data_IF_984595319957
#
_entry.id   IF_984595319957
#
_cell.length_a   1.000
_cell.length_b   1.000
_cell.length_c   1.000
_cell.angle_alpha   90.00
_cell.angle_beta   90.00
_cell.angle_gamma   90.00
#
_symmetry.space_group_name_H-M   'P 1'
#
loop_
_entity.id
_entity.type
_entity.pdbx_description
1 polymer ?
#
# COMPACT_ATOMS: atom_id res chain seq x y z
N UNK A 1 2.91 -19.92 -45.39
CA UNK A 1 2.46 -20.72 -43.84
C UNK A 1 2.84 -19.92 -42.89
N UNK A 2 1.36 -19.59 -42.02
CA UNK A 2 2.24 -19.33 -41.00
C UNK A 2 2.03 -19.94 -39.73
N UNK A 3 2.73 -20.30 -38.76
CA UNK A 3 2.29 -20.67 -37.30
C UNK A 3 1.53 -20.39 -36.65
N UNK A 4 0.56 -21.61 -35.74
CA UNK A 4 -0.23 -21.37 -35.04
C UNK A 4 0.30 -20.42 -33.67
N UNK A 5 -0.48 -19.53 -33.39
CA UNK A 5 -0.22 -19.02 -31.77
C UNK A 5 -0.98 -20.29 -30.75
N UNK A 6 0.03 -20.70 -30.11
CA UNK A 6 -0.60 -21.23 -28.86
C UNK A 6 -0.56 -20.24 -27.40
N UNK A 7 -2.18 -20.02 -27.14
CA UNK A 7 -2.31 -19.43 -25.88
C UNK A 7 -2.02 -20.39 -24.83
N UNK A 8 -0.74 -20.16 -23.91
CA UNK A 8 -0.63 -21.03 -22.67
C UNK A 8 -1.67 -20.25 -21.76
N UNK A 9 -2.15 -21.03 -20.91
CA UNK A 9 -3.27 -20.80 -19.91
C UNK A 9 -2.49 -20.75 -18.48
N UNK A 10 -2.50 -19.86 -17.85
CA UNK A 10 -2.26 -19.71 -16.24
C UNK A 10 -2.68 -21.28 -15.62
N UNK A 11 -2.47 -21.95 -15.01
CA UNK A 11 -2.70 -22.99 -14.33
C UNK A 11 -1.97 -22.56 -12.97
N UNK A 12 -3.15 -21.68 -12.17
CA UNK A 12 -3.10 -22.23 -10.66
C UNK A 12 -3.74 -23.19 -10.48
N UNK A 13 -2.55 -24.09 -9.90
CA UNK A 13 -3.07 -25.07 -8.81
C UNK A 13 -3.51 -24.34 -7.03
N UNK A 14 -4.66 -24.57 -7.14
CA UNK A 14 -5.58 -24.44 -5.93
C UNK A 14 -5.47 -25.83 -4.85
N UNK A 15 -4.84 -26.00 -3.70
CA UNK A 15 -4.33 -26.95 -3.02
C UNK A 15 -6.18 -26.65 -2.00
N UNK A 16 -7.06 -27.37 -2.63
CA UNK A 16 -8.29 -27.11 -1.59
C UNK A 16 -8.08 -28.38 -0.63
N UNK A 17 -7.80 -28.27 0.61
CA UNK A 17 -8.06 -29.24 1.60
C UNK A 17 -10.00 -28.96 1.91
N UNK A 18 -10.55 -29.98 1.31
CA UNK A 18 -12.12 -30.06 2.17
C UNK A 18 -12.22 -31.19 2.97
N UNK A 19 -12.30 -30.22 4.55
CA UNK A 19 -12.74 -30.85 5.96
C UNK A 19 -14.45 -30.76 5.73
N UNK A 20 -15.05 -32.04 5.28
CA UNK A 20 -16.30 -32.57 6.00
C UNK A 20 -17.05 -32.07 7.32
N UNK A 21 -17.90 -31.19 7.07
CA UNK A 21 -18.89 -31.69 8.20
C UNK A 21 -20.08 -31.79 7.94
N UNK A 22 -20.88 -32.27 8.34
CA UNK A 22 -22.37 -32.70 7.81
C UNK A 22 -23.36 -32.08 8.98
N UNK A 23 -24.64 -31.46 8.07
CA UNK A 23 -25.47 -30.79 8.89
C UNK A 23 -26.69 -31.61 10.09
N UNK A 24 -27.05 -30.53 11.08
CA UNK A 24 -28.09 -31.02 11.48
C UNK A 24 -29.11 -30.35 11.48
N UNK A 25 -30.55 -30.92 11.38
CA UNK A 25 -31.67 -30.39 10.78
C UNK A 25 -32.68 -29.81 11.81
N UNK A 26 -33.13 -28.84 12.20
CA UNK A 26 -34.19 -28.06 12.86
C UNK A 26 -35.27 -27.27 12.84
N UNK A 27 -36.46 -27.65 12.37
CA UNK A 27 -37.34 -26.95 12.48
C UNK A 27 -37.83 -25.56 12.94
N UNK A 28 -38.43 -24.51 12.41
CA UNK A 28 -39.58 -23.44 13.23
C UNK A 28 -39.77 -22.10 12.14
N UNK A 29 -41.08 -22.74 11.59
CA UNK A 29 -41.83 -21.34 10.58
C UNK A 29 -42.54 -20.87 11.47
N UNK A 30 -42.44 -19.21 11.87
CA UNK A 30 -43.78 -18.59 12.06
C UNK A 30 -43.89 -17.29 11.43
N UNK A 31 -44.48 -17.18 10.56
CA UNK A 31 -45.02 -16.13 9.87
C UNK A 31 -46.01 -15.18 10.43
N UNK A 32 -45.87 -13.27 10.78
CA UNK A 32 -46.58 -12.92 10.75
C UNK A 32 -46.57 -11.46 9.87
N UNK A 33 -47.79 -11.29 8.73
CA UNK A 33 -47.53 -9.95 8.63
C UNK A 33 -48.18 -8.69 8.54
N UNK A 34 -48.47 -7.83 7.65
CA UNK A 34 -48.17 -6.46 7.95
C UNK A 34 -49.35 -5.78 8.60
N UNK A 35 -49.01 -3.96 9.35
CA UNK A 35 -49.78 -3.14 9.41
C UNK A 35 -50.00 -1.88 9.17
N UNK A 36 -50.75 -1.52 8.28
CA UNK A 36 -50.70 -0.17 7.57
C UNK A 36 -50.53 1.51 8.57
N UNK A 37 -50.37 1.83 7.48
CA UNK A 37 -49.91 3.68 7.75
C UNK A 37 -51.70 4.01 7.79
N UNK A 38 -51.44 5.65 8.82
CA UNK A 38 -52.33 6.48 8.31
C UNK A 38 -51.71 8.12 8.00
N UNK A 39 -51.85 8.17 6.83
CA UNK A 39 -52.36 9.62 6.17
C UNK A 39 -52.34 11.11 7.19
N UNK A 40 -52.24 11.86 6.30
CA UNK A 40 -51.89 13.41 6.80
C UNK A 40 -53.58 14.14 6.82
N UNK A 41 -53.55 15.07 7.33
CA UNK A 41 -54.14 16.28 6.31
C UNK A 41 -53.22 17.73 6.85
N UNK A 42 -53.37 18.69 5.64
CA UNK A 42 -53.55 19.62 5.49
C UNK A 42 -53.61 20.63 6.14
N UNK A 43 -53.59 22.07 6.30
CA UNK A 43 -53.46 23.67 6.77
C UNK A 43 -52.72 24.29 5.69
N UNK A 44 -53.82 25.07 5.07
CA UNK A 44 -53.17 26.20 4.13
C UNK A 44 -53.46 27.41 4.51
N UNK A 45 -52.47 28.53 4.69
CA UNK A 45 -52.62 29.61 4.80
C UNK A 45 -52.20 30.39 3.84
N UNK A 46 -53.21 31.31 3.32
CA UNK A 46 -52.82 32.42 2.22
C UNK A 46 -52.87 33.52 2.87
N UNK A 47 -51.44 34.17 2.94
CA UNK A 47 -51.64 35.99 2.78
C UNK A 47 -50.19 36.34 2.49
N UNK A 48 -50.19 36.72 0.92
CA UNK A 48 -49.06 37.42 0.45
C UNK A 48 -49.73 39.15 0.24
N UNK A 49 -49.71 40.22 0.71
CA UNK A 49 -49.20 41.35 -0.31
C UNK A 49 -48.67 41.70 -1.28
N UNK A 50 -49.03 41.97 -2.43
CA UNK A 50 -47.68 42.35 -3.64
C UNK A 50 -46.66 43.24 -3.11
N UNK A 51 -45.66 42.96 -3.21
CA UNK A 51 -43.97 43.50 -3.44
C UNK A 51 -44.28 44.71 -4.78
N UNK A 52 -43.55 45.66 -4.39
CA UNK A 52 -43.11 46.74 -5.84
C UNK A 52 -41.75 46.18 -6.65
N UNK A 53 -42.24 46.36 -8.03
CA UNK A 53 -41.06 45.79 -8.63
C UNK A 53 -39.55 46.20 -8.46
N UNK A 54 -38.64 45.47 -8.07
CA UNK A 54 -37.74 45.11 -8.14
C UNK A 54 -36.91 45.36 -9.21
N UNK A 55 -35.51 46.50 -9.17
CA UNK A 55 -34.69 46.89 -9.55
C UNK A 55 -34.05 45.45 -10.42
N UNK A 56 -33.69 45.39 -12.23
CA UNK A 56 -33.07 44.33 -12.44
C UNK A 56 -31.83 43.99 -11.51
N UNK A 57 -31.58 42.61 -11.13
CA UNK A 57 -30.47 42.15 -10.68
C UNK A 57 -29.37 42.36 -11.24
N UNK A 58 -27.85 42.80 -11.20
CA UNK A 58 -27.03 42.49 -11.66
C UNK A 58 -26.81 40.97 -12.45
N UNK A 59 -26.42 40.11 -13.48
CA UNK A 59 -26.04 39.39 -13.90
C UNK A 59 -24.44 39.06 -13.12
N UNK A 60 -24.54 37.89 -12.35
CA UNK A 60 -23.35 37.40 -11.84
C UNK A 60 -22.48 37.00 -13.00
N UNK A 61 -21.59 37.38 -13.62
CA UNK A 61 -20.57 36.68 -14.26
C UNK A 61 -20.19 35.44 -13.66
N UNK A 62 -20.38 33.95 -14.77
CA UNK A 62 -19.88 32.94 -14.11
C UNK A 62 -18.70 33.04 -13.34
N UNK A 63 -18.48 32.04 -12.76
CA UNK A 63 -16.74 32.13 -11.77
C UNK A 63 -16.30 31.79 -13.19
N UNK A 64 -15.03 32.74 -12.90
CA UNK A 64 -14.12 32.10 -13.89
C UNK A 64 -13.36 31.03 -13.29
N UNK A 65 -13.06 30.61 -14.63
CA UNK A 65 -12.32 28.56 -14.33
C UNK A 65 -11.36 29.00 -12.98
N UNK A 66 -11.26 28.50 -12.41
CA UNK A 66 -10.07 28.40 -11.68
C UNK A 66 -8.63 28.12 -12.07
N UNK A 67 -8.05 28.84 -12.27
CA UNK A 67 -6.42 28.90 -12.98
C UNK A 67 -6.45 27.49 -12.96
N UNK A 68 -5.65 26.94 -13.14
CA UNK A 68 -4.59 25.52 -12.92
C UNK A 68 -3.70 26.00 -12.46
N UNK A 69 -2.98 25.84 -11.52
CA UNK A 69 -1.74 26.38 -10.99
C UNK A 69 -0.56 26.03 -11.78
N UNK A 70 0.40 27.14 -12.04
CA UNK A 70 1.69 26.87 -12.82
C UNK A 70 2.39 25.89 -12.23
N UNK A 71 3.21 24.91 -13.01
CA UNK A 71 4.53 24.74 -12.71
C UNK A 71 5.58 25.40 -12.36
N UNK A 72 6.62 25.48 -11.63
CA UNK A 72 7.39 26.17 -11.24
C UNK A 72 9.15 25.61 -12.00
N UNK A 73 9.94 26.34 -11.97
CA UNK A 73 11.69 25.73 -12.33
C UNK A 73 11.75 25.24 -11.44
N UNK A 74 12.74 23.77 -11.73
CA UNK A 74 13.05 23.59 -10.95
C UNK A 74 14.39 23.81 -10.49
N UNK A 75 15.01 23.64 -9.32
CA UNK A 75 16.19 24.23 -8.35
C UNK A 75 17.37 23.33 -9.53
N UNK A 76 18.62 24.40 -8.92
CA UNK A 76 20.18 23.84 -9.45
C UNK A 76 19.93 22.55 -8.78
N UNK A 77 19.82 21.63 -7.60
CA UNK A 77 20.15 20.67 -7.26
C UNK A 77 19.66 19.42 -7.94
N UNK A 78 18.50 19.58 -8.31
CA UNK A 78 16.80 19.09 -8.78
C UNK A 78 17.52 18.44 -10.80
N UNK A 79 18.12 19.84 -11.10
CA UNK A 79 19.03 19.50 -12.40
C UNK A 79 19.97 18.43 -12.22
N UNK A 80 20.68 19.23 -11.41
CA UNK A 80 22.21 18.50 -11.23
C UNK A 80 22.18 17.03 -11.11
N UNK A 81 21.04 16.46 -10.03
CA UNK A 81 21.02 14.95 -10.02
C UNK A 81 19.94 14.39 -11.05
N UNK A 82 19.53 15.41 -12.19
CA UNK A 82 18.64 14.73 -13.12
C UNK A 82 17.17 13.83 -12.35
N UNK A 83 16.98 15.12 -11.34
CA UNK A 83 15.51 14.67 -10.13
C UNK A 83 14.49 14.44 -11.31
N UNK A 84 13.89 12.60 -10.61
CA UNK A 84 12.56 12.55 -11.74
C UNK A 84 11.73 11.48 -10.69
N UNK A 85 10.99 12.71 -10.15
CA UNK A 85 10.26 12.23 -8.91
C UNK A 85 8.18 11.59 -9.58
N UNK A 86 8.80 11.62 -10.81
CA UNK A 86 7.42 10.85 -11.47
C UNK A 86 7.35 9.68 -11.68
N UNK A 87 8.98 9.47 -11.51
CA UNK A 87 9.67 7.51 -11.82
C UNK A 87 8.69 6.57 -11.19
N UNK A 88 9.17 5.67 -11.73
CA UNK A 88 8.54 4.48 -10.82
C UNK A 88 9.25 3.70 -9.33
N UNK A 89 9.01 3.61 -7.97
CA UNK A 89 9.28 3.35 -7.12
C UNK A 89 8.80 1.90 -7.24
N UNK A 90 10.10 0.94 -6.53
CA UNK A 90 10.27 -0.58 -6.13
C UNK A 90 9.19 -0.68 -4.64
N UNK A 91 8.10 -1.63 -4.65
CA UNK A 91 7.67 -1.77 -3.50
C UNK A 91 7.61 -2.80 -3.22
N UNK A 92 8.83 -3.94 -2.60
CA UNK A 92 9.38 -5.61 -2.63
C UNK A 92 8.36 -6.06 -1.37
N UNK A 93 8.00 -6.83 -1.63
CA UNK A 93 6.87 -8.30 -0.97
C UNK A 93 7.80 -9.17 -0.68
N UNK A 94 8.22 -9.50 0.66
CA UNK A 94 8.57 -10.32 1.55
C UNK A 94 7.59 -11.28 1.76
N UNK A 95 7.66 -12.72 1.98
CA UNK A 95 6.81 -13.02 3.47
C UNK A 95 8.19 -14.17 4.29
N UNK A 96 7.83 -15.20 4.25
CA UNK A 96 8.78 -15.98 5.44
C UNK A 96 10.36 -15.51 5.15
N UNK A 97 11.09 -15.13 6.08
CA UNK A 97 12.19 -15.23 6.22
C UNK A 97 12.46 -16.19 7.49
N UNK A 98 13.48 -17.73 6.45
CA UNK A 98 13.31 -18.73 7.31
C UNK A 98 14.97 -19.19 6.83
N UNK A 99 15.60 -20.03 8.08
CA UNK A 99 16.93 -20.89 7.57
C UNK A 99 16.61 -21.68 6.59
N UNK A 100 15.93 -22.20 6.10
CA UNK A 100 15.23 -23.93 5.18
C UNK A 100 14.37 -23.19 4.42
N UNK A 101 14.02 -22.57 2.99
CA UNK A 101 12.90 -22.26 2.31
C UNK A 101 12.65 -23.38 2.29
N UNK A 102 11.19 -23.52 2.02
CA UNK A 102 10.19 -24.65 1.49
C UNK A 102 9.46 -23.84 0.27
N UNK A 103 9.14 -22.86 -0.36
CA UNK A 103 8.17 -22.35 -1.14
C UNK A 103 9.13 -21.26 -1.79
N UNK A 104 9.08 -20.65 -3.40
CA UNK A 104 9.25 -19.45 -3.75
C UNK A 104 8.92 -18.15 -3.21
N UNK A 105 8.13 -18.35 -2.59
CA UNK A 105 8.02 -17.07 -1.06
C UNK A 105 8.78 -16.86 0.06
N UNK A 106 9.66 -17.60 0.41
CA UNK A 106 10.58 -18.14 1.04
C UNK A 106 11.99 -17.40 0.51
N UNK A 107 12.61 -16.35 2.14
CA UNK A 107 13.68 -16.22 1.65
C UNK A 107 14.64 -16.24 2.78
N UNK A 108 15.68 -16.93 2.67
CA UNK A 108 16.83 -16.67 4.00
C UNK A 108 17.19 -15.65 4.79
N UNK A 109 17.48 -15.57 5.46
CA UNK A 109 18.29 -14.37 6.23
C UNK A 109 19.97 -13.82 5.69
N UNK A 110 20.11 -14.78 4.97
CA UNK A 110 21.55 -14.21 3.95
C UNK A 110 20.92 -13.74 2.64
N UNK A 111 19.72 -14.23 1.69
CA UNK A 111 19.15 -13.80 0.63
C UNK A 111 18.79 -12.41 0.88
N UNK A 112 18.04 -11.80 2.06
CA UNK A 112 17.22 -10.76 2.11
C UNK A 112 18.94 -9.88 2.73
N UNK A 113 19.76 -10.47 3.30
CA UNK A 113 20.97 -9.25 3.77
C UNK A 113 21.83 -9.28 1.99
N UNK A 114 22.23 -9.74 1.16
CA UNK A 114 22.03 -9.57 0.10
C UNK A 114 21.59 -8.55 -0.60
N UNK A 115 20.19 -8.67 -0.57
CA UNK A 115 19.24 -7.87 -1.08
C UNK A 115 19.38 -6.46 -0.82
N UNK A 116 19.10 -6.24 0.71
CA UNK A 116 19.38 -4.81 1.10
C UNK A 116 20.85 -4.54 1.12
N UNK A 117 21.64 -5.05 0.83
CA UNK A 117 22.99 -4.80 0.87
C UNK A 117 23.36 -4.19 -0.87
N UNK A 118 22.70 -4.45 -1.71
CA UNK A 118 22.39 -4.64 -2.63
C UNK A 118 21.49 -3.09 -3.54
N UNK A 119 20.42 -2.86 -2.50
CA UNK A 119 19.63 -1.97 -2.50
C UNK A 119 20.34 -0.44 -1.86
N UNK A 120 21.22 -0.66 -1.03
CA UNK A 120 21.73 0.36 -0.26
C UNK A 120 22.91 0.88 -1.30
N UNK A 121 23.80 -0.28 -1.79
CA UNK A 121 25.09 0.24 -2.79
C UNK A 121 24.30 0.68 -4.35
N UNK A 122 22.99 0.64 -4.68
CA UNK A 122 22.77 1.41 -6.11
C UNK A 122 21.89 2.71 -5.48
N UNK A 123 22.09 3.07 -3.97
CA UNK A 123 21.35 4.32 -3.98
C UNK A 123 19.81 4.41 -3.62
N UNK A 124 19.42 3.41 -3.04
CA UNK A 124 18.22 3.11 -2.85
C UNK A 124 17.88 3.68 -1.21
N UNK A 125 17.09 4.19 -0.54
CA UNK A 125 16.60 4.69 0.32
C UNK A 125 15.34 4.13 1.30
N UNK A 126 14.73 3.03 2.27
CA UNK A 126 13.61 2.89 2.39
C UNK A 126 12.82 3.92 2.99
N UNK A 127 11.71 3.69 2.63
CA UNK A 127 11.02 4.46 3.34
C UNK A 127 9.47 3.85 3.85
N UNK A 128 8.47 3.89 4.50
CA UNK A 128 7.33 3.23 4.74
C UNK A 128 6.16 3.33 3.61
N UNK A 129 5.09 1.83 3.42
CA UNK A 129 4.00 1.79 2.97
C UNK A 129 3.26 3.56 2.99
N UNK A 130 2.89 4.17 4.22
CA UNK A 130 2.27 4.96 4.77
C UNK A 130 3.11 6.23 4.08
N UNK A 131 4.37 6.07 3.56
CA UNK A 131 4.79 7.53 3.50
C UNK A 131 4.89 7.62 1.91
N UNK A 132 4.72 6.27 1.55
CA UNK A 132 4.60 5.99 -0.46
C UNK A 132 3.03 6.64 -0.10
N UNK A 133 2.18 6.04 0.37
CA UNK A 133 0.61 6.02 0.38
C UNK A 133 0.50 7.63 0.33
N UNK A 134 1.16 8.11 1.30
CA UNK A 134 0.52 10.25 1.56
C UNK A 134 1.34 10.96 0.88
N UNK A 135 2.04 10.52 -0.69
CA UNK A 135 3.05 11.25 -0.88
C UNK A 135 4.55 11.92 -0.01
N UNK A 136 4.69 11.27 1.02
CA UNK A 136 5.46 11.97 1.91
C UNK A 136 7.11 11.38 1.38
N UNK A 137 7.70 11.47 0.36
CA UNK A 137 9.18 11.14 -0.12
C UNK A 137 10.18 12.21 0.74
N UNK A 138 10.43 11.88 1.57
CA UNK A 138 11.64 12.25 2.22
C UNK A 138 13.24 11.40 1.88
N UNK A 139 13.75 11.61 0.71
CA UNK A 139 15.16 11.04 0.56
C UNK A 139 16.12 12.35 0.36
N UNK A 140 17.53 11.65 0.26
CA UNK A 140 17.89 12.65 -0.17
C UNK A 140 18.18 12.89 -1.78
N UNK A 141 18.78 14.18 -2.37
CA UNK A 141 18.38 14.59 -3.40
C UNK A 141 19.71 13.53 -4.47
N UNK A 142 19.22 13.12 -5.78
CA UNK A 142 19.83 11.81 -6.45
C UNK A 142 19.42 9.94 -5.99
N UNK A 143 19.33 10.16 -4.90
CA UNK A 143 18.84 8.87 -4.26
C UNK A 143 17.45 8.41 -4.71
N UNK A 144 16.65 7.27 -4.13
CA UNK A 144 15.70 6.72 -4.88
C UNK A 144 15.28 5.56 -3.45
N UNK A 145 13.50 6.29 -3.53
CA UNK A 145 12.78 5.04 -2.31
C UNK A 145 12.93 4.07 -2.50
N UNK A 146 12.49 3.41 -1.82
CA UNK A 146 11.94 1.80 -2.24
C UNK A 146 11.26 1.54 -0.94
N UNK A 147 10.09 0.76 -1.06
CA UNK A 147 9.44 0.31 -0.07
C UNK A 147 9.60 -1.02 0.17
N UNK A 148 9.53 -1.65 1.39
CA UNK A 148 10.60 -2.80 2.14
C UNK A 148 8.93 -3.37 2.79
N UNK A 149 7.89 -4.43 1.87
CA UNK A 149 6.96 -5.12 2.77
C UNK A 149 6.96 -6.56 3.53
N UNK A 150 6.43 -6.65 4.60
CA UNK A 150 6.65 -7.94 5.07
C UNK A 150 4.50 -8.67 5.30
N UNK A 151 4.21 -9.51 4.39
CA UNK A 151 3.48 -10.11 4.96
C UNK A 151 3.19 -11.41 5.88
N UNK A 152 2.05 -11.26 6.19
CA UNK A 152 1.61 -12.57 7.39
C UNK A 152 2.38 -12.23 8.53
N UNK A 153 3.56 -11.51 9.13
CA UNK A 153 3.56 -11.22 10.50
C UNK A 153 4.11 -12.65 10.96
N UNK A 154 5.15 -13.00 10.35
CA UNK A 154 5.37 -14.24 10.82
C UNK A 154 6.83 -14.31 12.04
N UNK A 155 7.36 -15.26 12.24
CA UNK A 155 8.18 -15.09 13.45
C UNK A 155 9.51 -14.62 12.86
N UNK A 156 10.29 -14.94 12.08
CA UNK A 156 11.02 -15.11 10.97
C UNK A 156 11.64 -13.23 10.96
N UNK A 157 10.38 -12.51 10.65
CA UNK A 157 10.39 -11.08 10.57
C UNK A 157 10.32 -10.31 11.56
N UNK A 158 10.11 -10.65 12.65
CA UNK A 158 10.33 -10.00 14.10
C UNK A 158 10.59 -10.83 15.44
N UNK A 159 11.09 -10.74 16.08
CA UNK A 159 11.67 -11.51 17.47
C UNK A 159 12.23 -10.73 18.30
N UNK A 160 11.64 -10.57 19.57
CA UNK A 160 13.23 -10.06 20.73
C UNK A 160 13.54 -11.27 21.47
N UNK A 161 14.80 -10.60 21.86
CA UNK A 161 15.49 -11.54 22.64
C UNK A 161 14.95 -11.29 24.10
N UNK A 162 15.94 -11.90 25.51
CA UNK A 162 15.27 -11.91 26.66
C UNK A 162 15.47 -10.18 27.02
N UNK A 163 16.42 -9.53 26.28
CA UNK A 163 16.96 -8.04 26.70
C UNK A 163 15.97 -7.30 26.09
N UNK A 164 15.11 -7.57 24.99
CA UNK A 164 14.27 -6.30 24.24
C UNK A 164 15.19 -6.54 23.01
N UNK A 165 16.35 -7.14 22.75
CA UNK A 165 16.41 -6.91 21.34
C UNK A 165 16.14 -7.32 20.05
N UNK A 166 16.13 -6.82 19.31
CA UNK A 166 15.71 -8.13 18.29
C UNK A 166 16.57 -8.91 17.49
N UNK A 167 16.02 -10.03 17.36
CA UNK A 167 17.01 -11.09 16.82
C UNK A 167 17.55 -11.28 15.41
N UNK A 168 18.87 -11.47 15.11
CA UNK A 168 20.14 -10.73 14.40
C UNK A 168 19.55 -11.47 12.69
N UNK A 169 18.66 -13.14 12.51
CA UNK A 169 18.45 -13.75 11.85
C UNK A 169 16.53 -13.12 11.14
N UNK A 170 16.03 -12.32 12.06
CA UNK A 170 15.33 -11.60 11.52
C UNK A 170 15.08 -10.69 10.60
N UNK A 171 13.81 -10.78 10.02
CA UNK A 171 14.12 -9.48 9.13
C UNK A 171 14.62 -8.18 9.65
N UNK A 172 13.81 -7.54 11.06
CA UNK A 172 14.52 -6.42 11.40
C UNK A 172 15.86 -6.26 11.59
N UNK A 173 16.39 -7.82 12.42
CA UNK A 173 17.63 -7.70 13.03
C UNK A 173 18.66 -7.68 11.58
N UNK A 174 18.39 -8.21 10.25
CA UNK A 174 19.42 -8.16 9.64
C UNK A 174 18.84 -6.68 8.95
N UNK A 175 17.57 -6.04 8.73
CA UNK A 175 17.71 -4.70 8.00
C UNK A 175 18.62 -3.43 9.12
N UNK A 176 18.74 -3.72 10.34
CA UNK A 176 19.09 -2.88 11.80
C UNK A 176 20.87 -3.57 11.26
N UNK A 177 21.56 -4.44 10.93
CA UNK A 177 22.54 -4.28 10.10
C UNK A 177 23.31 -3.89 9.18
N UNK A 178 22.33 -4.34 8.11
CA UNK A 178 22.42 -3.56 7.10
C UNK A 178 23.09 -1.89 7.03
N UNK A 179 21.74 -1.15 7.63
CA UNK A 179 21.98 -0.16 7.98
C UNK A 179 22.88 0.52 8.64
N UNK A 180 23.61 -0.39 9.31
CA UNK A 180 24.52 0.14 10.58
C UNK A 180 26.11 -0.11 9.09
N UNK A 181 25.40 -0.74 8.26
CA UNK A 181 27.08 -1.15 7.11
C UNK A 181 27.19 0.07 6.06
N UNK A 182 25.82 0.89 6.36
CA UNK A 182 25.21 1.47 5.13
C UNK A 182 25.01 2.59 5.33
N UNK A 183 25.49 4.26 5.77
CA UNK A 183 25.05 5.02 6.16
C UNK A 183 24.34 5.52 4.97
N UNK A 184 22.67 6.31 5.66
CA UNK A 184 21.62 6.75 4.81
C UNK A 184 20.62 5.94 4.10
N UNK A 185 21.01 4.19 4.48
CA UNK A 185 19.85 3.43 4.46
C UNK A 185 19.38 3.16 5.75
N UNK A 186 18.11 3.90 5.59
CA UNK A 186 17.37 3.66 6.65
C UNK A 186 16.41 2.48 7.38
N UNK A 187 16.87 2.03 8.40
CA UNK A 187 16.35 0.96 8.93
C UNK A 187 14.79 1.24 9.09
N UNK A 188 14.10 1.40 7.98
CA UNK A 188 12.41 1.42 8.15
C UNK A 188 11.99 0.06 7.26
N UNK A 189 10.75 -0.56 7.52
CA UNK A 189 9.38 -1.43 6.91
C UNK A 189 8.53 -1.19 7.12
N UNK A 190 7.27 -1.65 6.14
CA UNK A 190 5.98 -1.95 6.52
C UNK A 190 5.70 -3.69 6.63
N UNK A 191 4.84 -3.73 7.93
CA UNK A 191 4.59 -5.29 8.40
C UNK A 191 3.58 -5.31 8.39
N UNK A 192 2.82 -6.06 7.12
CA UNK A 192 0.93 -6.51 6.75
C UNK A 192 1.27 -7.65 7.83
N UNK A 193 0.53 -7.37 9.18
CA UNK A 193 -0.03 -8.43 10.05
C UNK A 193 -1.14 -9.02 10.13
N UNK A 194 -1.32 -10.24 10.79
CA UNK A 194 -2.85 -11.02 11.01
C UNK A 194 -2.81 -10.84 12.13
N UNK A 195 -4.13 -11.79 12.82
CA UNK A 195 -4.64 -12.05 14.64
C UNK A 195 -3.57 -12.37 15.43
N UNK A 196 -2.35 -12.79 14.85
CA UNK A 196 -1.40 -13.39 15.83
C UNK A 196 -0.13 -12.91 15.25
N UNK A 197 0.49 -11.38 15.53
CA UNK A 197 1.67 -11.17 15.15
C UNK A 197 2.93 -11.42 15.91
N UNK A 198 4.05 -11.95 14.59
CA UNK A 198 5.25 -12.74 14.87
C UNK A 198 5.18 -14.02 15.70
N UNK A 199 3.83 -14.60 16.19
CA UNK A 199 3.68 -15.47 16.94
C UNK A 199 4.07 -15.18 18.38
N UNK A 200 4.27 -14.04 18.76
CA UNK A 200 5.08 -13.44 19.59
C UNK A 200 3.99 -13.99 21.20
N UNK A 201 2.47 -14.21 21.22
CA UNK A 201 1.92 -14.12 21.98
C UNK A 201 1.24 -13.40 23.39
N UNK A 202 2.08 -12.96 24.53
CA UNK A 202 1.40 -12.05 25.20
C UNK A 202 2.94 -11.15 24.64
N UNK A 203 3.66 -11.54 24.63
CA UNK A 203 4.38 -10.46 24.02
C UNK A 203 4.34 -9.49 22.63
N UNK A 204 3.25 -9.81 21.69
CA UNK A 204 2.91 -9.17 20.65
C UNK A 204 2.53 -7.67 21.12
N UNK A 205 1.76 -7.01 22.17
CA UNK A 205 2.02 -5.45 21.95
C UNK A 205 3.71 -5.11 22.48
N UNK A 206 3.94 -5.51 22.88
CA UNK A 206 5.56 -5.52 23.57
C UNK A 206 6.55 -4.73 22.12
N UNK A 207 5.92 -5.85 20.97
CA UNK A 207 7.05 -6.21 19.52
C UNK A 207 6.13 -5.32 18.48
N UNK A 208 5.36 -5.13 18.73
CA UNK A 208 4.25 -4.11 17.69
C UNK A 208 4.32 -2.05 17.67
N UNK A 209 4.79 -2.16 19.69
CA UNK A 209 5.12 -0.76 20.29
C UNK A 209 6.85 -0.72 19.84
N UNK A 210 7.52 -1.32 19.80
CA UNK A 210 8.82 -1.43 19.55
C UNK A 210 8.87 -1.19 18.04
N UNK A 211 7.97 -1.50 17.23
CA UNK A 211 8.43 -1.39 15.82
C UNK A 211 7.41 -0.52 15.30
N UNK A 212 7.02 0.60 16.05
CA UNK A 212 5.87 1.52 15.92
C UNK A 212 7.08 2.51 16.27
N UNK A 213 7.55 2.49 17.42
CA UNK A 213 9.27 3.76 18.83
C UNK A 213 10.14 3.31 17.31
N UNK A 214 10.69 2.53 16.92
CA UNK A 214 11.45 2.53 15.72
C UNK A 214 11.19 3.10 14.11
N UNK A 215 10.06 4.01 14.71
CA UNK A 215 9.92 4.33 12.72
C UNK A 215 9.59 3.00 11.88
N UNK A 216 9.25 1.92 12.27
CA UNK A 216 8.55 0.55 11.21
C UNK A 216 7.47 1.15 11.14
N UNK A 217 6.65 0.55 9.91
CA UNK A 217 4.82 0.44 9.85
C UNK A 217 4.10 -0.84 10.25
N UNK A 218 3.32 -1.02 11.24
CA UNK A 218 2.54 -2.21 11.30
C UNK A 218 0.97 -1.59 11.00
N UNK A 219 0.68 -2.63 9.63
CA UNK A 219 -0.22 -2.39 8.75
C UNK A 219 -1.22 -3.61 8.25
N UNK A 220 -2.18 -3.56 8.12
CA UNK A 220 -3.42 -4.36 8.06
C UNK A 220 -3.38 -5.45 6.62
N UNK A 221 -3.07 -6.72 7.36
CA UNK A 221 -3.59 -8.07 6.48
C UNK A 221 -4.67 -8.80 6.69
N UNK A 222 -5.74 -8.48 6.91
CA UNK A 222 -6.87 -8.76 7.87
C UNK A 222 -6.95 -10.00 8.92
N UNK A 223 -7.68 -10.45 9.58
CA UNK A 223 -7.83 -11.15 11.06
C UNK A 223 -7.29 -12.81 10.71
N UNK A 224 -8.06 -13.00 9.50
CA UNK A 224 -7.13 -14.74 9.06
C UNK A 224 -6.85 -14.81 8.15
N UNK A 225 -6.03 -14.01 7.54
CA UNK A 225 -5.81 -13.73 6.47
C UNK A 225 -6.49 -14.17 5.25
N UNK A 226 -7.89 -13.91 5.11
CA UNK A 226 -8.93 -14.13 4.40
C UNK A 226 -8.91 -13.34 3.09
N UNK A 227 -9.49 -14.51 2.40
CA UNK A 227 -9.67 -13.95 0.81
C UNK A 227 -10.97 -13.27 0.39
N UNK A 228 -10.90 -11.74 0.61
CA UNK A 228 -11.74 -10.60 0.22
C UNK A 228 -12.82 -10.80 -0.15
N UNK A 229 -12.39 -11.73 -1.72
CA UNK A 229 -13.19 -11.44 -2.80
C UNK A 229 -13.93 -12.50 -2.90
N UNK A 230 -14.02 -13.30 -2.03
CA UNK A 230 -15.59 -14.61 -1.35
C UNK A 230 -15.94 -13.74 -0.47
N UNK A 231 -15.82 -12.98 0.11
CA UNK A 231 -16.61 -12.09 1.67
C UNK A 231 -17.89 -11.02 1.19
N UNK A 232 -18.83 -10.99 1.75
CA UNK A 232 -19.88 -9.77 1.36
C UNK A 232 -18.84 -8.57 2.27
N UNK A 233 -19.86 -7.43 2.12
CA UNK A 233 -19.12 -6.34 2.67
C UNK A 233 -19.41 -6.43 4.38
N UNK A 234 -20.03 -7.09 5.12
CA UNK A 234 -19.93 -7.30 6.51
C UNK A 234 -18.78 -8.37 6.70
N UNK A 235 -18.84 -9.42 6.02
CA UNK A 235 -16.85 -10.08 6.06
C UNK A 235 -16.01 -9.29 6.03
N UNK A 236 -15.99 -8.60 4.99
CA UNK A 236 -14.57 -7.75 4.64
C UNK A 236 -14.84 -6.68 5.76
N UNK A 237 -15.77 -5.83 6.21
CA UNK A 237 -15.66 -5.35 7.41
C UNK A 237 -15.15 -5.79 8.68
N UNK A 238 -15.53 -6.60 8.90
CA UNK A 238 -15.35 -7.72 9.73
C UNK A 238 -13.80 -8.00 10.69
N UNK A 239 -13.33 -8.90 9.07
CA UNK A 239 -11.38 -9.07 9.23
C UNK A 239 -10.95 -8.02 9.10
N UNK A 240 -11.09 -7.03 8.89
CA UNK A 240 -9.99 -6.13 8.67
C UNK A 240 -10.62 -4.57 9.93
N UNK A 241 -11.34 -4.70 10.29
CA UNK A 241 -11.55 -4.34 11.72
C UNK A 241 -11.94 -4.90 12.67
N UNK A 242 -11.93 -5.94 13.06
CA UNK A 242 -11.58 -6.69 14.50
C UNK A 242 -10.02 -6.51 14.23
N UNK A 243 -8.91 -6.84 13.06
CA UNK A 243 -7.37 -6.83 12.90
C UNK A 243 -6.99 -5.26 13.64
N UNK A 244 -7.65 -4.17 13.00
CA UNK A 244 -7.77 -2.58 13.20
C UNK A 244 -7.30 -2.38 14.99
N UNK A 245 -8.54 -2.99 15.24
CA UNK A 245 -9.08 -2.85 16.66
C UNK A 245 -7.81 -3.09 17.72
N UNK A 246 -7.38 -4.64 17.13
CA UNK A 246 -6.25 -5.50 17.74
C UNK A 246 -4.76 -4.57 17.46
N UNK A 247 -4.43 -4.06 16.25
CA UNK A 247 -3.49 -3.70 16.01
C UNK A 247 -3.37 -1.93 16.77
N UNK A 248 -4.10 -1.28 16.91
CA UNK A 248 -4.25 -0.37 17.59
C UNK A 248 -4.31 -0.62 19.29
N UNK A 249 -5.14 -1.63 20.09
CA UNK A 249 -4.91 -1.91 21.02
C UNK A 249 -3.45 -2.42 21.36
N UNK A 250 -2.86 -2.68 20.96
CA UNK A 250 -1.16 -3.60 21.03
C UNK A 250 -0.36 -2.20 20.88
N UNK A 251 -0.10 -1.74 19.46
CA UNK A 251 0.31 -0.97 19.10
C UNK A 251 0.31 0.76 20.22
N UNK A 252 -0.90 0.93 20.18
CA UNK A 252 -1.00 2.49 20.28
C UNK A 252 -1.28 3.49 19.08
N UNK A 253 -1.57 3.18 18.13
CA UNK A 253 -1.33 3.63 16.43
C UNK A 253 -2.38 2.90 16.21
N UNK A 254 -3.27 3.32 14.48
CA UNK A 254 -4.21 2.49 13.92
C UNK A 254 -2.93 2.60 12.33
N UNK A 255 -3.74 1.47 11.25
CA UNK A 255 -2.53 1.27 10.43
C UNK A 255 -2.86 2.38 9.37
N UNK A 256 -1.90 2.75 8.77
CA UNK A 256 -2.15 3.58 7.54
C UNK A 256 -2.43 2.72 6.19
N UNK A 257 -2.05 1.60 6.22
CA UNK A 257 -1.94 0.67 4.61
C UNK A 257 -2.58 -0.51 5.03
N UNK A 258 -3.21 -0.68 4.22
CA UNK A 258 -3.95 -2.38 4.00
C UNK A 258 -2.72 -3.36 2.95
N UNK A 259 -2.49 -4.25 3.12
CA UNK A 259 -1.85 -5.20 2.21
C UNK A 259 -3.50 -6.26 1.71
N UNK A 260 -4.08 -6.54 0.77
CA UNK A 260 -4.88 -7.63 0.29
C UNK A 260 -4.10 -9.07 0.45
N UNK A 261 -4.79 -10.26 1.40
CA UNK A 261 -4.25 -11.55 1.02
C UNK A 261 -4.59 -11.75 -0.39
N UNK A 262 -3.45 -12.66 -0.72
CA UNK A 262 -3.70 -13.15 -2.02
C UNK A 262 -3.94 -12.21 -3.11
N UNK A 263 -3.13 -10.37 -2.88
CA UNK A 263 -4.21 -9.63 -3.55
C UNK A 263 -5.54 -9.90 -4.35
N UNK A 264 -6.54 -10.24 -3.60
CA UNK A 264 -7.74 -10.66 -3.84
C UNK A 264 -8.67 -9.27 -3.08
N UNK A 265 -9.20 -8.91 -4.46
CA UNK A 265 -9.95 -7.29 -3.89
C UNK A 265 -11.35 -7.76 -3.44
N UNK A 266 -11.64 -7.28 -2.67
CA UNK A 266 -12.99 -7.38 -2.29
C UNK A 266 -14.08 -6.91 -3.82
N UNK A 267 -15.20 -6.84 -3.82
CA UNK A 267 -16.07 -6.85 -4.89
C UNK A 267 -16.12 -5.34 -5.53
N UNK A 268 -16.20 -4.61 -4.13
CA UNK A 268 -16.33 -3.10 -4.03
C UNK A 268 -14.67 -2.53 -3.17
N UNK A 269 -13.89 -1.73 -3.73
CA UNK A 269 -12.77 -1.51 -2.77
C UNK A 269 -13.13 -0.55 -1.69
N UNK A 270 -14.16 0.11 -1.42
CA UNK A 270 -14.62 1.25 -0.68
C UNK A 270 -15.23 0.16 0.76
N UNK A 271 -15.21 -1.32 0.45
CA UNK A 271 -15.61 -1.75 1.63
C UNK A 271 -14.52 -2.15 2.43
N UNK A 272 -12.97 -2.13 1.62
CA UNK A 272 -12.07 -2.38 2.57
C UNK A 272 -10.91 -0.75 2.45
N UNK A 273 -11.88 0.49 2.06
CA UNK A 273 -11.03 1.31 1.63
C UNK A 273 -11.37 2.02 3.05
N UNK A 274 -12.60 2.02 3.68
CA UNK A 274 -13.12 2.88 5.13
C UNK A 274 -14.45 1.95 5.44
N UNK A 275 -14.14 2.43 6.88
CA UNK A 275 -15.28 1.85 7.71
C UNK A 275 -15.34 3.19 8.99
N UNK A 276 -16.56 4.27 8.98
CA UNK A 276 -16.84 4.89 9.65
C UNK A 276 -16.52 4.44 11.22
N UNK A 277 -15.66 5.56 11.94
CA UNK A 277 -14.87 4.83 13.02
C UNK A 277 -14.07 4.00 13.83
N UNK A 278 -13.67 2.77 13.05
CA UNK A 278 -13.31 2.10 12.09
C UNK A 278 -11.33 1.91 12.09
N UNK A 279 -11.83 2.19 10.51
CA UNK A 279 -10.80 2.39 10.00
C UNK A 279 -10.86 3.14 8.84
N UNK A 280 -9.93 3.54 8.25
CA UNK A 280 -9.89 4.63 6.88
C UNK A 280 -8.24 4.60 6.36
N UNK A 281 -7.98 3.53 5.36
CA UNK A 281 -6.57 3.43 4.75
C UNK A 281 -6.36 4.18 3.88
N UNK A 282 -5.15 5.06 3.96
CA UNK A 282 -4.18 5.92 2.81
C UNK A 282 -3.58 4.93 1.41
N UNK A 283 -3.51 3.91 1.66
CA UNK A 283 -3.08 2.97 0.21
C UNK A 283 -3.24 1.90 0.86
N UNK A 284 -3.28 0.67 -0.02
CA UNK A 284 -4.05 -0.62 -0.20
C UNK A 284 -2.85 -1.15 -1.36
N UNK A 285 -2.34 -2.13 -1.05
CA UNK A 285 -1.41 -2.99 -1.88
C UNK A 285 -1.81 -4.43 -2.00
N UNK A 286 -1.55 -4.12 -3.40
CA UNK A 286 -1.28 -6.05 -4.28
C UNK A 286 -0.58 -6.68 -3.69
N UNK A 287 -0.98 -7.88 -4.12
CA UNK A 287 0.38 -9.07 -4.23
C UNK A 287 0.04 -8.11 -6.45
N UNK A 288 1.68 -7.87 -6.75
CA UNK A 288 1.58 -7.49 -7.60
C UNK A 288 2.92 -8.10 -8.65
N UNK A 289 3.24 -7.62 -9.52
CA UNK A 289 4.48 -7.84 -10.66
C UNK A 289 5.05 -6.97 -11.63
N UNK A 290 4.84 -5.68 -10.62
CA UNK A 290 6.00 -4.52 -11.34
C UNK A 290 5.81 -3.72 -10.04
N UNK A 291 7.11 -2.31 -10.35
CA UNK A 291 7.02 -1.57 -9.51
C UNK A 291 5.76 0.03 -9.34
N UNK A 292 5.48 0.10 -8.38
CA UNK A 292 4.56 1.41 -8.17
C UNK A 292 4.61 2.34 -9.54
N UNK A 293 3.87 3.33 -9.63
CA UNK A 293 3.77 4.83 -10.43
C UNK A 293 4.08 5.37 -8.88
N UNK A 294 4.68 6.23 -9.11
CA UNK A 294 4.98 7.36 -7.75
C UNK A 294 3.80 8.38 -7.48
N UNK A 295 3.43 8.38 -6.43
CA UNK A 295 1.88 9.19 -6.05
C UNK A 295 2.01 10.68 -6.68
N UNK A 296 3.00 11.17 -7.08
CA UNK A 296 3.10 12.17 -8.18
C UNK A 296 2.30 12.13 -9.15
N UNK A 297 2.66 10.87 -10.02
CA UNK A 297 1.81 10.68 -11.65
C UNK A 297 0.60 10.01 -11.01
N UNK A 298 0.11 10.63 -13.16
CA UNK A 298 -1.38 10.42 -13.00
C UNK A 298 -1.96 9.05 -13.25
N UNK A 299 -1.34 8.18 -12.75
CA UNK A 299 -1.90 6.17 -12.90
C UNK A 299 -1.15 6.07 -11.40
N UNK A 300 -1.12 6.82 -10.23
CA UNK A 300 -0.96 6.25 -9.10
C UNK A 300 -2.51 6.08 -8.55
N UNK A 301 -2.72 4.73 -8.21
CA UNK A 301 -4.14 4.19 -7.85
C UNK A 301 -3.90 3.48 -6.05
N UNK A 302 -4.33 4.54 -5.19
CA UNK A 302 -3.89 4.53 -4.00
C UNK A 302 -4.78 3.19 -3.18
N UNK A 303 -5.51 2.97 -4.24
CA UNK A 303 -6.29 1.41 -4.29
C UNK A 303 -6.11 0.11 -4.46
N UNK A 304 -5.07 0.65 -5.20
CA UNK A 304 -4.54 -0.39 -6.22
C UNK A 304 -3.08 -0.25 -6.19
N UNK A 305 -2.45 -0.04 -4.82
CA UNK A 305 -0.55 -0.37 -5.51
C UNK A 305 0.36 -1.23 -5.43
N UNK A 306 0.81 -1.55 -6.75
CA UNK A 306 1.57 -2.59 -7.00
C UNK A 306 2.83 -2.42 -6.05
N UNK A 307 2.63 -4.12 -5.68
CA UNK A 307 4.33 -4.86 -5.80
C UNK A 307 5.46 -5.91 -6.50
N UNK A 308 6.23 -6.16 -6.07
CA UNK A 308 7.41 -6.76 -6.76
C UNK A 308 7.26 -7.84 -5.53
N UNK A 309 7.43 -9.28 -5.98
CA UNK A 309 7.33 -10.09 -4.74
C UNK A 309 9.27 -10.37 -4.88
N UNK A 310 10.22 -10.09 -3.89
CA UNK A 310 11.25 -10.63 -3.35
C UNK A 310 11.76 -12.25 -3.83
N UNK A 311 12.16 -11.58 -5.14
CA UNK A 311 13.24 -12.96 -5.43
C UNK A 311 14.27 -12.90 -6.61
N UNK A 312 15.12 -13.49 -6.23
CA UNK A 312 16.41 -13.77 -7.23
C UNK A 312 15.79 -13.85 -9.01
N UNK A 313 16.62 -14.20 -10.32
CA UNK A 313 16.11 -14.44 -11.40
C UNK A 313 15.65 -15.80 -11.27
N UNK A 314 15.07 -16.39 -11.44
CA UNK A 314 14.74 -18.03 -11.67
C UNK A 314 14.36 -17.91 -13.14
N UNK A 315 14.87 -18.86 -13.63
CA UNK A 315 15.15 -18.83 -15.28
C UNK A 315 14.05 -19.11 -15.98
N UNK A 316 13.19 -20.52 -15.54
CA UNK A 316 11.87 -21.42 -15.62
C UNK A 316 10.79 -20.54 -15.18
N UNK A 317 10.62 -19.67 -14.74
CA UNK A 317 9.18 -19.10 -14.17
C UNK A 317 9.32 -17.44 -14.70
N UNK A 318 8.19 -16.99 -13.93
CA UNK A 318 8.32 -15.23 -14.32
C UNK A 318 8.78 -14.90 -13.13
N UNK A 319 9.96 -14.87 -12.32
CA UNK A 319 10.65 -14.25 -11.69
C UNK A 319 11.84 -13.93 -12.35
N UNK A 320 12.39 -14.52 -13.55
CA UNK A 320 12.90 -14.26 -14.88
C UNK A 320 12.41 -12.62 -15.24
N UNK A 321 11.19 -12.53 -14.88
CA UNK A 321 10.89 -10.69 -15.71
C UNK A 321 10.25 -9.71 -14.57
N UNK A 322 9.20 -10.71 -13.50
CA UNK A 322 8.67 -9.98 -12.37
C UNK A 322 8.90 -9.53 -11.03
N UNK A 323 10.07 -10.60 -10.78
CA UNK A 323 10.42 -10.41 -9.07
C UNK A 323 11.60 -9.37 -9.02
N UNK A 324 12.01 -8.94 -8.00
CA UNK A 324 12.54 -8.04 -7.45
C UNK A 324 14.10 -7.60 -8.38
N UNK A 325 14.59 -9.00 -8.27
CA UNK A 325 16.03 -8.86 -8.56
C UNK A 325 16.40 -8.53 -10.41
N UNK A 326 14.59 -9.18 -11.24
CA UNK A 326 14.76 -8.69 -12.47
C UNK A 326 14.08 -6.65 -12.51
N UNK A 327 13.48 -6.89 -11.99
CA UNK A 327 12.75 -4.85 -11.97
C UNK A 327 14.09 -4.33 -11.43
N UNK A 328 14.83 -4.72 -10.49
CA UNK A 328 16.19 -3.35 -9.68
C UNK A 328 17.29 -3.24 -11.05
N UNK A 329 17.36 -4.50 -11.74
CA UNK A 329 18.37 -4.69 -13.08
C UNK A 329 17.56 -3.71 -14.40
N UNK A 330 16.25 -3.54 -14.41
CA UNK A 330 15.72 -3.01 -15.31
C UNK A 330 15.49 -1.13 -15.30
N UNK A 331 15.41 -1.17 -13.95
CA UNK A 331 15.60 0.31 -13.40
C UNK A 331 16.97 0.77 -13.10
N UNK A 332 17.65 0.21 -13.11
CA UNK A 332 19.00 0.76 -13.01
C UNK A 332 19.53 0.79 -14.24
N UNK A 333 19.04 0.17 -15.51
CA UNK A 333 19.65 -0.12 -17.08
C UNK A 333 18.56 0.64 -17.25
N UNK A 334 17.38 1.16 -17.15
CA UNK A 334 16.38 2.09 -17.89
C UNK A 334 16.53 3.77 -16.27
N UNK A 335 17.34 4.58 -16.28
CA UNK A 335 17.48 5.42 -15.01
C UNK A 335 16.03 6.62 -15.47
N UNK A 336 15.79 6.30 -16.63
CA UNK A 336 14.90 7.67 -16.77
C UNK A 336 13.33 7.03 -16.21
N UNK A 337 12.98 5.77 -15.98
CA UNK A 337 12.20 5.42 -15.76
C UNK A 337 11.83 5.09 -13.96
N UNK A 338 13.15 5.40 -13.65
CA UNK A 338 13.26 5.33 -11.89
C UNK A 338 13.20 6.63 -11.29
N UNK A 339 12.62 6.67 -10.14
CA UNK A 339 12.16 7.62 -9.33
C UNK A 339 14.03 7.96 -8.54
N UNK A 340 13.96 9.64 -8.75
CA UNK A 340 15.18 10.27 -8.19
C UNK A 340 14.98 11.51 -7.97
N UNK A 341 15.19 11.11 -6.37
CA UNK A 341 14.82 12.94 -5.56
C UNK A 341 15.44 13.81 -5.93
N UNK A 342 15.18 14.69 -5.84
CA UNK A 342 15.60 16.59 -6.13
C UNK A 342 15.80 16.58 -4.17
N UNK A 343 15.23 15.65 -3.51
CA UNK A 343 16.09 16.43 -1.56
C UNK A 343 14.79 17.02 -0.55
N UNK A 344 14.01 17.62 -1.54
CA UNK A 344 12.98 18.86 -0.88
C UNK A 344 11.69 17.80 -0.92
N UNK A 345 11.20 17.11 -0.20
CA UNK A 345 9.74 16.80 0.76
C UNK A 345 8.61 17.44 -0.25
N UNK A 346 8.62 19.08 0.07
CA UNK A 346 7.93 20.09 -0.72
C UNK A 346 7.62 20.42 -1.73
N UNK A 347 8.59 19.65 -2.76
CA UNK A 347 8.28 20.30 -4.12
C UNK A 347 8.24 18.43 -5.09
N UNK A 348 7.68 18.65 -6.18
CA UNK A 348 7.87 17.32 -7.16
C UNK A 348 8.81 17.65 -8.24
N UNK A 349 10.25 17.54 -8.16
CA UNK A 349 10.99 17.62 -10.07
C UNK A 349 10.92 16.63 -10.98
N UNK A 350 10.90 17.62 -12.34
CA UNK A 350 11.04 16.09 -13.20
C UNK A 350 11.40 17.12 -14.24
N UNK A 351 11.71 16.35 -15.57
CA UNK A 351 12.25 17.09 -17.04
C UNK A 351 10.63 17.19 -17.50
N UNK A 352 11.10 18.29 -18.05
CA UNK A 352 9.75 19.26 -18.64
C UNK A 352 8.69 18.46 -19.50
N UNK A 353 9.76 17.45 -20.47
CA UNK A 353 8.64 16.90 -21.54
C UNK A 353 7.96 15.61 -20.27
N UNK A 354 8.04 15.18 -19.20
CA UNK A 354 6.93 14.96 -18.37
C UNK A 354 5.15 15.81 -17.43
N UNK A 355 5.18 16.80 -17.80
CA UNK A 355 4.55 17.52 -17.50
C UNK A 355 3.28 16.87 -17.54
N UNK A 356 2.94 16.38 -18.64
CA UNK A 356 1.84 15.40 -18.63
C UNK A 356 1.38 14.53 -17.43
N UNK A 357 2.29 13.97 -17.05
CA UNK A 357 1.93 12.86 -16.32
C UNK A 357 2.29 13.37 -14.45
N UNK A 358 2.34 14.20 -14.60
CA UNK A 358 1.94 15.24 -13.20
C UNK A 358 0.37 15.08 -12.53
N UNK A 359 0.19 14.42 -11.54
CA UNK A 359 -1.45 14.19 -11.33
C UNK A 359 -1.36 16.08 -10.86
N UNK A 360 -3.06 15.86 -11.17
CA UNK A 360 -3.03 17.43 -10.88
C UNK A 360 -3.25 18.55 -9.20
N UNK A 361 -3.73 17.06 -8.11
CA UNK A 361 -3.33 17.79 -6.76
C UNK A 361 -2.35 18.21 -6.71
N UNK A 362 -1.01 17.75 -7.50
CA UNK A 362 0.25 17.98 -7.23
C UNK A 362 0.57 19.20 -8.15
N UNK A 363 0.48 19.69 -8.84
CA UNK A 363 0.69 20.56 -9.98
C UNK A 363 1.49 21.86 -8.82
N UNK A 364 0.84 22.37 -7.89
CA UNK A 364 1.64 23.96 -7.27
C UNK A 364 3.10 23.21 -6.86
N UNK A 365 2.87 21.98 -6.71
CA UNK A 365 4.46 21.43 -6.03
C UNK A 365 5.29 21.09 -7.31
N UNK A 366 5.21 21.21 -8.53
CA UNK A 366 5.60 20.75 -9.83
C UNK A 366 7.07 21.75 -9.56
N UNK A 367 7.75 21.09 -10.05
CA UNK A 367 9.48 21.75 -10.81
C UNK A 367 9.68 21.07 -11.89
N UNK A 368 9.92 21.41 -12.70
CA UNK A 368 10.00 21.11 -14.37
C UNK A 368 11.73 22.21 -14.63
N UNK A 369 12.37 21.24 -15.61
CA UNK A 369 13.90 21.55 -16.28
C UNK A 369 13.72 20.95 -17.08
#
# INVERSE_FOLDING_TARGET
>A
MPPLHKLAGVLIVLSVIVGLVAPDAGRGAETVAPAAAPAAPDAVDRSAAPRPPGTPAAREEPPRPSETPAIGAASAVARQVQANELGQIPVIMYHRIVAEPASSLDRTPQELREELTRLAREGYVPITAADLARGWIDVPAGRHPVVLTFDDGTPGHFALDERGVPEPDTAVGVLLEVARRHPGFRPVATFYVNSDPFRMGDRAAEGLRWLVEHGFEVGNHTWSHADLSTLDKAGVQREIGRLEERITAMSGRRSVTLAYPFGARPRRSSWARAKEGEYAFRGIFLAGWRPSASPFHVDFDADSIMRIQSAGKIPDNDCRRYCSAAWLDWLRDHPRERYVSDGDPGTVSFPAGRAGDLAVDYRRYGRAY
#
